data_IF_639282673559
#
_entry.id   IF_639282673559
#
_cell.length_a   1.000
_cell.length_b   1.000
_cell.length_c   1.000
_cell.angle_alpha   90.00
_cell.angle_beta   90.00
_cell.angle_gamma   90.00
#
_symmetry.space_group_name_H-M   'P 1'
#
loop_
_entity.id
_entity.type
_entity.pdbx_description
1 polymer ?
#
# COMPACT_ATOMS: atom_id res chain seq x y z
N UNK A 1 6.47 -25.90 -0.23
CA UNK A 1 7.10 -24.73 0.43
C UNK A 1 6.26 -23.31 -0.87
N UNK A 2 6.23 -22.07 0.54
CA UNK A 2 5.26 -21.35 -0.17
C UNK A 2 6.52 -20.40 -0.58
N UNK A 3 6.29 -19.74 -2.28
CA UNK A 3 6.65 -19.57 -2.92
C UNK A 3 6.49 -17.94 -2.91
N UNK A 4 6.79 -16.99 -2.77
CA UNK A 4 6.99 -15.47 -2.75
C UNK A 4 6.26 -14.88 -4.31
N UNK A 5 7.47 -15.02 -5.40
CA UNK A 5 7.38 -15.07 -6.77
C UNK A 5 8.18 -15.71 -7.42
N UNK A 6 7.75 -16.27 -8.95
CA UNK A 6 8.76 -16.65 -9.54
C UNK A 6 9.31 -15.65 -10.28
N UNK A 7 8.62 -14.78 -10.40
CA UNK A 7 9.54 -13.02 -10.82
C UNK A 7 10.71 -13.38 -10.41
N UNK A 8 11.09 -13.73 -8.91
CA UNK A 8 12.41 -13.40 -8.38
C UNK A 8 13.44 -14.66 -9.02
N UNK A 9 12.97 -15.96 -9.72
CA UNK A 9 13.95 -16.50 -10.40
C UNK A 9 14.86 -15.95 -12.03
N UNK A 10 14.08 -14.84 -12.63
CA UNK A 10 14.49 -14.10 -13.36
C UNK A 10 15.64 -13.57 -13.32
N UNK A 11 17.13 -13.55 -14.34
CA UNK A 11 18.35 -12.84 -13.75
C UNK A 11 17.83 -11.24 -14.53
N UNK A 12 17.34 -11.11 -14.79
CA UNK A 12 17.11 -9.46 -15.51
C UNK A 12 15.37 -9.29 -15.49
N UNK A 13 14.72 -9.30 -14.28
CA UNK A 13 12.98 -9.10 -14.48
C UNK A 13 12.98 -7.07 -14.52
N UNK A 14 12.43 -6.62 -15.52
CA UNK A 14 12.21 -5.12 -15.17
C UNK A 14 11.68 -5.02 -13.74
N UNK A 15 11.94 -3.46 -13.24
CA UNK A 15 11.19 -3.39 -11.73
C UNK A 15 9.87 -3.82 -11.54
N UNK A 16 8.72 -3.36 -12.70
CA UNK A 16 7.30 -3.92 -12.28
C UNK A 16 7.13 -4.92 -12.84
N UNK A 17 7.88 -5.68 -13.39
CA UNK A 17 7.73 -7.36 -13.53
C UNK A 17 7.93 -7.80 -12.35
N UNK A 18 9.05 -7.99 -11.39
CA UNK A 18 9.40 -8.22 -10.22
C UNK A 18 8.48 -7.75 -9.01
N UNK A 19 8.18 -6.92 -9.25
CA UNK A 19 7.76 -6.26 -7.62
C UNK A 19 6.13 -6.19 -8.25
N UNK A 20 4.97 -6.16 -8.95
CA UNK A 20 4.03 -6.08 -9.09
C UNK A 20 3.52 -7.55 -8.76
N UNK A 21 3.92 -8.80 -9.16
CA UNK A 21 4.07 -10.14 -8.48
C UNK A 21 3.96 -10.38 -7.12
N UNK A 22 5.21 -9.90 -6.33
CA UNK A 22 5.08 -9.77 -5.21
C UNK A 22 4.34 -8.94 -4.19
N UNK A 23 3.82 -7.73 -4.92
CA UNK A 23 2.91 -7.24 -4.41
C UNK A 23 1.46 -8.11 -4.40
N UNK A 24 0.84 -8.67 -5.49
CA UNK A 24 -0.27 -10.06 -5.67
C UNK A 24 0.35 -11.02 -4.84
N UNK A 25 1.16 -11.42 -4.70
CA UNK A 25 1.83 -12.59 -3.59
C UNK A 25 1.21 -12.14 -2.06
N UNK A 26 2.00 -10.82 -1.49
CA UNK A 26 1.78 -10.43 -0.47
C UNK A 26 0.29 -10.34 -0.32
N UNK A 27 -0.59 -9.35 -1.26
CA UNK A 27 -1.84 -9.68 -0.92
C UNK A 27 -2.66 -10.96 -0.33
N UNK A 28 -2.19 -11.98 -1.40
CA UNK A 28 -2.95 -13.39 -1.38
C UNK A 28 -2.41 -13.84 0.09
N UNK A 29 -0.83 -13.86 0.55
CA UNK A 29 -0.65 -14.32 2.04
C UNK A 29 -1.35 -13.39 2.86
N UNK A 30 -1.86 -12.36 2.69
CA UNK A 30 -2.32 -11.46 3.97
C UNK A 30 -3.59 -11.38 3.91
N UNK A 31 -4.32 -12.28 3.15
CA UNK A 31 -5.95 -12.18 2.53
C UNK A 31 -6.36 -11.09 2.97
N UNK A 32 -5.96 -9.90 1.67
CA UNK A 32 -6.08 -8.36 1.36
C UNK A 32 -7.23 -9.08 0.13
N UNK A 33 -8.88 -8.59 0.35
CA UNK A 33 -9.78 -7.98 -0.43
C UNK A 33 -9.30 -7.13 -1.45
N UNK A 34 -8.58 -6.45 -1.16
CA UNK A 34 -8.12 -5.53 -1.98
C UNK A 34 -7.70 -5.75 -3.63
N UNK A 35 -7.53 -5.24 -4.84
CA UNK A 35 -7.54 -5.30 -5.37
C UNK A 35 -6.72 -4.83 -6.25
N UNK A 36 -5.76 -4.75 -7.12
CA UNK A 36 -4.67 -3.71 -7.84
C UNK A 36 -5.17 -3.29 -8.83
N UNK A 37 -5.25 -1.86 -9.32
CA UNK A 37 -5.88 -1.54 -11.23
C UNK A 37 -4.79 -0.49 -11.21
N UNK A 38 -4.39 -1.16 -12.32
CA UNK A 38 -3.08 -0.10 -12.88
C UNK A 38 -3.73 1.39 -13.72
N UNK A 39 -2.83 2.31 -13.19
CA UNK A 39 -3.23 3.62 -14.10
C UNK A 39 -3.14 3.10 -15.50
N UNK A 40 -2.04 2.61 -15.54
CA UNK A 40 -2.24 2.10 -17.39
C UNK A 40 -3.51 1.82 -18.39
N UNK A 41 -3.96 0.38 -17.13
CA UNK A 41 -5.13 -0.11 -17.44
C UNK A 41 -6.28 0.76 -17.72
N UNK A 42 -6.55 1.50 -16.75
CA UNK A 42 -7.39 2.37 -16.36
C UNK A 42 -7.34 3.61 -17.50
N UNK A 43 -6.77 3.70 -18.42
CA UNK A 43 -6.32 4.79 -19.48
C UNK A 43 -6.07 6.23 -19.04
N UNK A 44 -6.16 6.42 -17.58
CA UNK A 44 -6.36 7.73 -17.39
C UNK A 44 -4.77 8.44 -17.11
N UNK A 45 -4.89 9.62 -17.46
CA UNK A 45 -3.85 10.51 -17.06
C UNK A 45 -4.28 12.05 -16.46
N UNK A 46 -3.20 12.41 -16.36
CA UNK A 46 -3.17 13.82 -15.21
C UNK A 46 -1.97 13.91 -14.95
N UNK A 47 -1.46 14.74 -13.61
CA UNK A 47 -0.81 14.97 -12.22
C UNK A 47 -1.75 15.48 -11.44
N UNK A 48 -0.96 15.67 -10.28
CA UNK A 48 -1.03 15.66 -8.71
C UNK A 48 -2.04 15.30 -8.64
N UNK A 49 -3.35 16.12 -7.85
CA UNK A 49 -5.06 16.05 -7.38
C UNK A 49 -5.21 15.58 -8.36
N UNK A 50 -5.27 15.91 -9.34
CA UNK A 50 -5.90 15.72 -10.95
C UNK A 50 -6.09 14.19 -11.57
N UNK A 51 -5.15 13.65 -11.49
CA UNK A 51 -4.75 12.15 -11.40
C UNK A 51 -5.68 11.41 -10.81
N UNK A 52 -5.64 12.13 -9.10
CA UNK A 52 -6.47 10.67 -8.34
C UNK A 52 -8.06 11.12 -8.60
N UNK A 53 -8.02 12.63 -8.99
CA UNK A 53 -10.03 12.90 -9.62
C UNK A 53 -9.98 11.85 -11.03
N UNK A 54 -8.80 11.40 -11.41
CA UNK A 54 -9.26 10.82 -12.83
C UNK A 54 -9.47 9.33 -12.17
N UNK A 55 -8.75 8.62 -11.17
CA UNK A 55 -8.41 7.55 -10.52
C UNK A 55 -9.69 7.08 -10.35
N UNK A 56 -10.38 8.38 -9.51
CA UNK A 56 -11.58 8.01 -8.36
C UNK A 56 -12.50 7.40 -9.33
N UNK A 57 -13.10 8.74 -10.20
CA UNK A 57 -13.55 8.45 -11.41
C UNK A 57 -14.03 7.22 -12.07
N UNK A 58 -12.60 6.60 -12.30
CA UNK A 58 -12.73 5.38 -14.07
C UNK A 58 -12.34 4.34 -12.75
N UNK A 59 -12.37 4.34 -11.56
CA UNK A 59 -12.83 3.02 -10.96
C UNK A 59 -13.81 3.11 -9.63
N UNK A 60 -14.93 4.11 -9.74
CA UNK A 60 -15.93 3.95 -9.00
C UNK A 60 -16.13 4.92 -7.45
N UNK A 61 -14.80 5.01 -7.32
CA UNK A 61 -13.97 5.28 -5.81
C UNK A 61 -14.93 6.78 -5.33
N UNK A 62 -15.80 6.44 -4.12
CA UNK A 62 -15.96 8.06 -3.70
C UNK A 62 -14.68 8.54 -2.68
N UNK A 63 -14.04 7.69 -2.03
CA UNK A 63 -12.98 8.35 -1.54
C UNK A 63 -11.74 7.53 -1.30
N UNK A 64 -10.54 8.04 -1.50
CA UNK A 64 -9.49 8.24 -0.94
C UNK A 64 -8.65 7.84 0.26
N UNK A 65 -7.33 7.32 0.25
CA UNK A 65 -6.87 6.75 1.65
C UNK A 65 -5.30 6.93 1.12
N UNK A 66 -4.68 8.16 1.92
CA UNK A 66 -3.72 8.67 1.34
C UNK A 66 -2.38 8.63 2.66
N UNK A 67 -1.09 8.84 2.72
CA UNK A 67 -0.72 8.60 3.94
C UNK A 67 -0.84 9.70 4.57
N UNK A 68 -0.80 10.44 6.20
CA UNK A 68 -0.69 11.01 6.12
C UNK A 68 0.63 12.39 5.86
N UNK A 69 1.43 11.84 5.87
CA UNK A 69 2.81 13.37 5.21
C UNK A 69 2.68 12.94 3.73
N UNK A 70 1.17 12.77 2.73
CA UNK A 70 0.88 12.87 1.70
C UNK A 70 0.34 14.15 2.03
N UNK A 71 -0.32 14.51 3.34
CA UNK A 71 -1.11 16.36 3.51
C UNK A 71 -0.26 17.33 3.17
N UNK A 72 0.92 17.23 3.07
CA UNK A 72 1.99 18.17 2.82
C UNK A 72 2.03 18.59 1.05
N UNK A 73 1.77 17.68 0.51
CA UNK A 73 2.01 17.56 -1.07
C UNK A 73 1.26 16.88 -1.63
N UNK A 74 0.24 16.80 -1.50
CA UNK A 74 -1.43 16.86 -2.20
C UNK A 74 -2.29 17.84 -1.88
N UNK A 75 -2.54 18.55 -3.27
CA UNK A 75 -3.97 19.45 -2.52
C UNK A 75 -5.31 18.34 -2.86
N UNK A 76 -5.72 17.97 -1.41
CA UNK A 76 -6.31 17.20 -0.89
C UNK A 76 -7.79 18.13 -0.94
N UNK A 77 -7.60 19.38 -0.99
CA UNK A 77 -8.73 20.55 -1.01
C UNK A 77 -9.34 20.45 -1.79
N UNK A 78 -8.91 20.46 -3.55
CA UNK A 78 -9.43 19.89 -4.62
C UNK A 78 -9.97 18.94 -4.58
N UNK A 79 -9.63 17.85 -4.00
CA UNK A 79 -10.20 16.14 -4.09
C UNK A 79 -11.40 17.02 -3.51
N UNK A 80 -11.97 17.23 -2.30
CA UNK A 80 -13.06 17.68 -1.39
C UNK A 80 -14.07 18.26 -2.67
N UNK A 81 -13.54 19.39 -2.76
CA UNK A 81 -14.39 19.99 -3.91
C UNK A 81 -14.58 19.16 -5.42
N UNK A 82 -13.92 18.22 -5.53
CA UNK A 82 -14.53 17.24 -6.76
C UNK A 82 -15.48 16.08 -5.99
N UNK A 83 -15.62 16.47 -4.79
CA UNK A 83 -16.96 15.43 -4.22
C UNK A 83 -15.90 13.86 -3.74
N UNK A 84 -14.90 13.78 -3.58
CA UNK A 84 -13.84 13.39 -2.89
C UNK A 84 -13.91 13.03 -2.01
N UNK A 85 -14.69 11.86 -1.24
CA UNK A 85 -13.77 11.83 0.59
C UNK A 85 -12.52 11.78 0.83
N UNK A 86 -11.29 12.24 1.43
CA UNK A 86 -10.18 12.24 1.57
C UNK A 86 -9.93 11.87 3.37
N UNK A 87 -9.34 10.92 2.88
CA UNK A 87 -8.94 9.78 4.30
C UNK A 87 -7.14 9.66 4.64
N UNK A 88 -6.75 10.18 5.62
CA UNK A 88 -5.42 10.13 5.80
C UNK A 88 -4.90 9.02 6.65
N UNK A 89 -3.72 7.66 6.35
CA UNK A 89 -3.75 6.60 7.22
C UNK A 89 -2.09 7.09 8.09
N UNK A 90 -2.70 7.28 8.72
CA UNK A 90 -1.02 7.59 10.05
C UNK A 90 -0.86 6.14 10.27
N UNK A 91 0.67 5.67 9.93
CA UNK A 91 0.82 4.63 10.17
C UNK A 91 2.15 4.62 11.27
N UNK A 92 1.92 3.89 12.43
CA UNK A 92 3.24 4.01 13.84
C UNK A 92 3.85 2.63 13.35
N UNK A 93 4.87 2.11 13.25
CA UNK A 93 4.93 1.31 12.74
C UNK A 93 5.74 0.07 13.75
N UNK A 94 4.99 -0.80 14.61
CA UNK A 94 5.22 -1.32 15.31
C UNK A 94 6.24 -2.14 15.49
N UNK A 95 6.74 -2.65 17.14
CA UNK A 95 8.05 -3.47 17.14
C UNK A 95 7.74 -4.62 16.33
N UNK A 96 8.21 -5.31 15.21
CA UNK A 96 8.23 -7.05 15.26
C UNK A 96 9.38 -7.33 15.80
N UNK A 97 8.78 -8.40 16.32
CA UNK A 97 9.94 -9.80 16.60
C UNK A 97 10.59 -10.56 15.99
N UNK A 98 12.10 -9.51 15.86
CA UNK A 98 13.08 -10.52 15.07
C UNK A 98 13.93 -11.38 15.42
N UNK A 99 14.22 -11.97 14.72
CA UNK A 99 15.01 -13.50 15.44
C UNK A 99 16.86 -13.36 15.63
N UNK A 100 17.18 -12.11 15.18
CA UNK A 100 18.60 -11.90 14.90
C UNK A 100 19.35 -10.50 15.28
N UNK A 101 20.11 -10.61 16.52
CA UNK A 101 20.97 -9.36 16.74
C UNK A 101 19.72 -8.41 17.40
N UNK A 102 20.04 -7.10 17.18
CA UNK A 102 19.82 -5.68 17.82
C UNK A 102 18.14 -5.30 17.20
N UNK A 103 17.47 -5.03 17.60
CA UNK A 103 15.86 -4.76 16.37
C UNK A 103 16.41 -3.42 15.23
N UNK A 104 15.95 -3.55 14.27
CA UNK A 104 16.00 -3.21 13.43
C UNK A 104 14.77 -2.24 12.94
N UNK A 105 14.58 -0.94 12.25
CA UNK A 105 13.56 -0.12 12.48
C UNK A 105 13.21 -0.39 10.18
N UNK A 106 12.05 0.05 10.05
CA UNK A 106 12.46 1.04 8.54
C UNK A 106 12.53 -0.47 7.85
N UNK A 107 11.72 -1.41 8.31
CA UNK A 107 11.93 -2.58 7.41
C UNK A 107 10.29 -2.96 6.90
N UNK A 108 10.34 -3.89 5.60
CA UNK A 108 9.22 -3.96 5.19
C UNK A 108 8.47 -4.86 5.33
N UNK A 109 6.84 -5.22 5.39
CA UNK A 109 6.23 -6.11 5.79
C UNK A 109 6.72 -7.47 5.10
N UNK A 110 7.97 -7.93 4.36
CA UNK A 110 8.10 -8.70 4.08
C UNK A 110 8.94 -9.97 5.59
N UNK A 111 9.61 -8.31 6.11
CA UNK A 111 10.59 -9.19 7.68
C UNK A 111 9.25 -9.47 8.63
N UNK A 112 8.43 -8.97 8.54
CA UNK A 112 7.03 -9.36 9.19
C UNK A 112 6.97 -10.68 8.99
N UNK A 113 6.78 -10.62 7.64
CA UNK A 113 6.18 -12.11 7.72
C UNK A 113 7.03 -13.34 7.73
N UNK A 114 8.49 -13.19 7.49
CA UNK A 114 9.15 -13.94 7.42
C UNK A 114 9.57 -13.93 8.99
N UNK A 115 9.36 -13.30 10.20
CA UNK A 115 9.79 -12.98 11.31
C UNK A 115 7.80 -14.02 12.13
N UNK A 116 7.42 -13.17 11.85
CA UNK A 116 6.24 -13.70 12.62
C UNK A 116 4.89 -14.65 12.25
N UNK A 117 4.95 -14.52 10.66
CA UNK A 117 4.06 -15.48 9.77
C UNK A 117 2.68 -14.19 9.69
N UNK A 118 2.00 -14.91 8.61
CA UNK A 118 0.94 -13.69 7.81
C UNK A 118 -0.11 -13.39 9.25
N UNK A 119 -0.72 -14.19 9.64
CA UNK A 119 -1.59 -14.08 10.76
C UNK A 119 -1.33 -13.10 11.57
N UNK A 120 0.30 -13.19 12.49
CA UNK A 120 0.66 -11.90 13.22
C UNK A 120 0.80 -11.00 12.40
N UNK A 121 2.01 -11.35 11.45
CA UNK A 121 1.73 -9.41 10.57
C UNK A 121 0.62 -8.78 10.32
N UNK A 122 -0.87 -9.34 9.94
CA UNK A 122 -1.79 -8.88 9.82
C UNK A 122 -2.17 -7.93 11.66
N UNK A 123 -2.51 -8.73 13.13
CA UNK A 123 -2.55 -7.92 14.01
C UNK A 123 -1.55 -6.92 13.86
N UNK A 124 -0.05 -7.02 13.86
CA UNK A 124 0.84 -5.97 14.24
C UNK A 124 0.42 -4.80 13.58
N UNK A 125 0.38 -4.91 12.07
CA UNK A 125 0.40 -4.00 11.15
C UNK A 125 -0.93 -2.82 11.90
N UNK A 126 -2.06 -3.57 11.70
CA UNK A 126 -3.38 -3.18 12.62
C UNK A 126 -3.39 -2.24 13.99
N UNK A 127 -2.34 -2.53 14.81
CA UNK A 127 -2.32 -2.00 15.84
C UNK A 127 -1.85 -0.19 15.61
N UNK A 128 -0.58 -0.46 14.88
CA UNK A 128 0.17 0.48 14.14
C UNK A 128 -0.48 1.87 13.28
N UNK A 129 -1.90 1.12 12.36
CA UNK A 129 -2.77 2.14 11.89
C UNK A 129 -4.23 2.50 12.14
N UNK A 130 -3.96 3.99 11.99
CA UNK A 130 -5.31 5.02 12.02
C UNK A 130 -5.58 5.66 10.91
N UNK A 131 -7.11 5.52 10.61
CA UNK A 131 -7.59 6.22 9.50
C UNK A 131 -8.12 7.58 10.24
N UNK A 132 -7.49 8.95 9.98
CA UNK A 132 -7.53 10.42 10.31
C UNK A 132 -8.43 10.69 9.05
N UNK A 133 -9.94 11.05 8.91
CA UNK A 133 -10.78 11.60 7.91
C UNK A 133 -10.77 13.14 7.97
N UNK A 134 -10.43 13.42 6.93
CA UNK A 134 -10.07 15.36 6.81
C UNK A 134 -11.35 16.13 6.81
N UNK A 135 -11.95 17.04 7.79
CA UNK A 135 -13.15 17.74 8.27
C UNK A 135 -12.64 18.92 7.09
#
# INVERSE_FOLDING_TARGET
MARLSPALDDPDPGFMATVFPIMESLRRFMELPARFLLQSRLGVKGRGAELYVAACRASGAESVLLPAAAAACVDWRYLQAQGITVNFLRYEPPVTPQFWGDFRGNLSILDCLFCVGPEATRQLISTGSRVEPVT
#
